data_IF_720263516854
#
_entry.id   IF_720263516854
#
_cell.length_a   1.000
_cell.length_b   1.000
_cell.length_c   1.000
_cell.angle_alpha   90.00
_cell.angle_beta   90.00
_cell.angle_gamma   90.00
#
_symmetry.space_group_name_H-M   'P 1'
#
loop_
_entity.id
_entity.type
_entity.pdbx_description
1 polymer ?
#
# COMPACT_ATOMS: atom_id res chain seq x y z
N UNK A 1 36.39 7.17 9.46
CA UNK A 1 35.29 6.49 9.08
C UNK A 1 34.59 7.49 9.00
N UNK A 2 33.43 6.73 7.17
CA UNK A 2 32.46 7.50 6.53
C UNK A 2 30.79 6.66 6.91
N UNK A 3 30.16 7.42 7.86
CA UNK A 3 28.70 6.68 8.13
C UNK A 3 27.79 7.46 7.25
N UNK A 4 27.65 6.14 6.14
CA UNK A 4 25.80 6.83 5.35
C UNK A 4 25.14 6.82 6.07
N UNK A 5 24.42 7.98 6.47
CA UNK A 5 22.98 8.26 6.78
C UNK A 5 21.89 8.15 5.89
N UNK A 6 20.82 7.10 6.31
CA UNK A 6 20.01 6.86 4.98
C UNK A 6 18.84 8.37 5.42
N UNK A 7 19.11 9.02 3.83
CA UNK A 7 17.96 10.22 3.96
C UNK A 7 16.87 9.76 3.32
N UNK A 8 15.29 9.91 4.18
CA UNK A 8 14.50 9.93 2.67
C UNK A 8 14.06 10.74 1.63
N UNK A 9 14.45 10.32 0.78
CA UNK A 9 14.93 10.80 -0.38
C UNK A 9 14.21 9.78 -2.09
N UNK A 10 13.69 8.39 -1.71
CA UNK A 10 13.10 7.88 -3.00
C UNK A 10 11.52 7.81 -2.17
N UNK A 11 10.59 8.26 -2.76
CA UNK A 11 9.08 8.11 -2.50
C UNK A 11 8.72 6.77 -3.05
N UNK A 12 7.63 6.09 -2.46
CA UNK A 12 6.93 5.03 -2.28
C UNK A 12 6.58 4.82 -3.72
N UNK A 13 7.01 3.75 -4.48
CA UNK A 13 6.12 3.42 -5.71
C UNK A 13 5.84 2.33 -6.29
N UNK A 14 4.27 2.04 -6.71
CA UNK A 14 3.72 1.17 -7.16
C UNK A 14 4.80 0.68 -8.72
N UNK A 15 4.44 -1.20 -8.67
CA UNK A 15 5.42 -0.99 -9.80
C UNK A 15 4.63 -1.18 -10.88
N UNK A 16 2.94 -1.05 -10.83
CA UNK A 16 1.96 -0.77 -11.85
C UNK A 16 1.33 0.24 -11.86
N UNK A 17 1.15 1.31 -12.34
CA UNK A 17 -0.01 2.57 -12.59
C UNK A 17 -1.14 2.30 -12.58
N UNK A 18 -1.91 1.16 -12.57
CA UNK A 18 -3.16 0.81 -12.39
C UNK A 18 -3.13 -1.03 -11.84
N UNK A 19 -4.57 -0.91 -11.28
CA UNK A 19 -4.91 -2.83 -10.53
C UNK A 19 -6.05 -2.32 -10.95
N UNK A 20 -6.63 -3.25 -11.76
CA UNK A 20 -7.64 -4.20 -11.78
C UNK A 20 -8.34 -4.84 -10.80
N UNK A 21 -9.02 -5.08 -9.68
CA UNK A 21 -9.51 -5.63 -8.82
C UNK A 21 -11.20 -5.99 -9.25
N UNK A 22 -11.66 -7.05 -8.52
CA UNK A 22 -12.76 -7.59 -9.57
C UNK A 22 -13.62 -7.97 -7.73
N UNK A 23 -14.50 -7.83 -7.27
CA UNK A 23 -15.67 -8.39 -6.29
C UNK A 23 -17.01 -9.16 -6.75
N UNK A 24 -17.23 -9.88 -6.32
CA UNK A 24 -18.54 -10.32 -6.62
C UNK A 24 -19.68 -9.24 -5.41
N UNK A 25 -20.97 -9.12 -6.22
CA UNK A 25 -22.17 -8.30 -5.09
C UNK A 25 -22.66 -9.24 -3.97
N UNK A 26 -22.36 -10.48 -4.31
CA UNK A 26 -22.30 -11.58 -3.23
C UNK A 26 -21.65 -11.69 -2.48
N UNK A 27 -20.37 -10.88 -2.45
CA UNK A 27 -19.18 -11.08 -0.80
C UNK A 27 -19.83 -10.37 0.21
N UNK A 28 -19.48 -11.21 1.40
CA UNK A 28 -19.71 -10.68 2.71
C UNK A 28 -18.44 -9.24 2.70
N UNK A 29 -18.89 -8.21 3.78
CA UNK A 29 -18.43 -7.13 3.84
C UNK A 29 -16.72 -7.71 4.69
N UNK A 30 -16.08 -6.83 4.62
CA UNK A 30 -14.11 -7.48 5.03
C UNK A 30 -13.96 -8.40 4.18
N UNK A 31 -14.33 -8.88 3.29
CA UNK A 31 -13.96 -10.16 2.02
C UNK A 31 -12.35 -9.09 1.49
N UNK A 32 -11.54 -9.95 1.65
CA UNK A 32 -10.45 -9.52 0.45
C UNK A 32 -10.18 -9.61 -0.68
N UNK A 33 -10.30 -8.67 -1.17
CA UNK A 33 -10.22 -8.25 -2.95
C UNK A 33 -8.73 -8.84 -3.44
N UNK A 34 -7.93 -7.82 -3.05
CA UNK A 34 -6.29 -8.20 -3.53
C UNK A 34 -5.51 -7.74 -2.73
N UNK A 35 -4.71 -7.95 -3.19
CA UNK A 35 -2.88 -7.20 -2.62
C UNK A 35 -2.39 -6.16 -3.45
N UNK A 36 -1.90 -5.01 -2.95
CA UNK A 36 -0.89 -4.36 -3.40
C UNK A 36 0.07 -4.31 -2.27
N UNK A 37 1.30 -3.47 -3.25
CA UNK A 37 2.73 -3.64 -3.12
C UNK A 37 3.21 -2.42 -3.47
N UNK A 38 3.50 -1.22 -3.05
CA UNK A 38 4.52 -0.07 -3.53
C UNK A 38 6.01 -0.15 -2.90
N UNK A 39 6.70 0.01 -3.52
CA UNK A 39 7.92 -0.48 -2.71
C UNK A 39 8.97 1.15 -3.04
N UNK A 40 9.77 1.30 -1.93
CA UNK A 40 11.10 1.98 -1.15
C UNK A 40 11.90 1.77 -0.88
N UNK A 41 13.03 1.68 -1.99
CA UNK A 41 14.08 1.40 -1.86
C UNK A 41 14.97 2.29 -0.84
N UNK A 42 14.77 3.07 0.07
CA UNK A 42 15.06 3.42 1.29
C UNK A 42 15.56 2.61 2.39
N UNK A 43 15.81 2.54 3.83
CA UNK A 43 15.90 1.90 4.47
C UNK A 43 15.37 2.48 5.92
N UNK A 44 14.86 1.14 6.51
CA UNK A 44 14.12 1.29 7.86
C UNK A 44 13.22 2.04 8.03
N UNK A 45 13.13 2.95 9.07
CA UNK A 45 11.32 4.18 8.80
C UNK A 45 11.56 5.03 7.45
N UNK A 46 12.44 5.37 7.08
CA UNK A 46 12.35 6.26 6.00
C UNK A 46 11.68 5.03 4.69
N UNK A 47 11.63 3.89 4.79
CA UNK A 47 10.82 2.79 3.94
C UNK A 47 9.64 2.34 4.49
N UNK A 48 9.15 2.80 5.20
CA UNK A 48 7.94 2.85 5.73
C UNK A 48 6.57 3.18 4.91
N UNK A 49 6.18 2.58 4.56
CA UNK A 49 4.50 2.70 3.17
C UNK A 49 3.26 3.01 4.42
N UNK A 50 2.69 3.56 4.23
CA UNK A 50 1.01 3.96 4.58
C UNK A 50 0.05 4.22 3.60
N UNK A 51 -1.10 3.18 2.89
CA UNK A 51 -1.78 3.38 2.08
C UNK A 51 -2.89 3.88 2.36
N UNK A 52 -3.29 4.74 1.31
CA UNK A 52 -4.78 5.45 2.06
C UNK A 52 -5.25 5.61 0.75
N UNK A 53 -6.93 5.28 0.56
CA UNK A 53 -7.47 5.44 -0.46
C UNK A 53 -8.06 7.47 -0.61
N UNK A 54 -7.80 7.71 -1.36
CA UNK A 54 -7.75 9.01 -1.88
C UNK A 54 -9.38 9.27 -2.84
N UNK A 55 -10.18 10.10 -3.23
CA UNK A 55 -11.11 9.75 -3.40
C UNK A 55 -11.90 9.27 -4.73
N UNK A 56 -12.91 8.20 -4.33
CA UNK A 56 -13.69 7.56 -5.09
C UNK A 56 -13.99 5.70 -4.77
N UNK A 57 -14.49 6.32 -2.97
CA UNK A 57 -14.67 5.45 -2.62
C UNK A 57 -16.68 5.25 -2.29
N UNK A 58 -16.98 6.67 -3.10
CA UNK A 58 -18.22 6.73 -3.19
C UNK A 58 -19.79 6.43 -2.24
N UNK A 59 -18.87 6.12 -0.51
CA UNK A 59 -19.51 5.44 0.36
C UNK A 59 -19.01 4.96 1.08
N UNK A 60 -17.49 4.68 1.67
CA UNK A 60 -16.83 4.37 2.50
C UNK A 60 -16.73 2.53 2.34
N UNK A 61 -16.98 2.31 1.19
CA UNK A 61 -17.36 0.64 0.74
C UNK A 61 -15.92 -0.24 0.95
N UNK A 62 -15.34 0.94 0.65
CA UNK A 62 -13.77 -0.37 0.52
C UNK A 62 -13.09 0.40 1.72
N UNK A 63 -11.59 -0.19 1.72
CA UNK A 63 -10.69 -0.62 3.05
C UNK A 63 -9.72 -0.92 2.67
N UNK A 64 -8.36 -0.01 3.10
CA UNK A 64 -7.04 -1.02 2.97
C UNK A 64 -6.57 -1.70 4.15
N UNK A 65 -6.45 -2.60 4.46
CA UNK A 65 -5.48 -3.41 5.47
C UNK A 65 -4.15 -3.44 5.19
N UNK A 66 -3.10 -2.86 6.40
CA UNK A 66 -1.58 -2.88 6.32
C UNK A 66 -1.58 -4.27 6.62
N UNK A 67 -0.42 -5.17 6.26
CA UNK A 67 0.54 -5.65 7.13
C UNK A 67 1.79 -5.22 7.30
N UNK A 68 1.86 -5.48 8.77
CA UNK A 68 3.10 -4.85 9.46
C UNK A 68 4.02 -5.69 8.98
N UNK A 69 4.60 -6.60 8.66
CA UNK A 69 5.63 -7.53 8.70
C UNK A 69 6.19 -7.35 6.97
N UNK A 70 4.85 -6.86 6.03
CA UNK A 70 5.28 -6.78 4.36
C UNK A 70 5.08 -5.63 4.03
N UNK A 71 4.56 -4.87 4.85
CA UNK A 71 3.99 -3.17 4.38
C UNK A 71 2.77 -3.59 3.32
N UNK A 72 2.24 -4.49 2.91
CA UNK A 72 1.15 -4.58 1.80
C UNK A 72 0.08 -4.22 2.14
N UNK A 73 -0.85 -3.50 1.12
CA UNK A 73 -1.73 -3.53 1.28
C UNK A 73 -2.85 -3.70 0.90
N UNK A 74 -3.84 -4.86 1.70
CA UNK A 74 -5.54 -5.73 1.17
C UNK A 74 -6.57 -4.68 1.58
#
# INVERSE_FOLDING_TARGET
>A
NITLTDVNDNPPRFPKSIFHLKVPESSPIGSAIGRIRAVDPDFGQNAEIEYNIVPGDGGNLFDIVTDEDTQEGG
#
